data_IF_137312534418
#
_entry.id   IF_137312534418
#
_cell.length_a   1.000
_cell.length_b   1.000
_cell.length_c   1.000
_cell.angle_alpha   90.00
_cell.angle_beta   90.00
_cell.angle_gamma   90.00
#
_symmetry.space_group_name_H-M   'P 1'
#
loop_
_entity.id
_entity.type
_entity.pdbx_description
1 polymer ?
#
# COMPACT_ATOMS: atom_id res chain seq x y z
N UNK A 1 38.38 -77.05 30.58
CA UNK A 1 37.21 -76.32 31.35
C UNK A 1 37.44 -74.77 30.91
N UNK A 2 36.51 -73.90 29.85
CA UNK A 2 36.84 -73.02 29.41
C UNK A 2 35.82 -72.49 29.66
N UNK A 3 35.84 -71.05 30.55
CA UNK A 3 34.58 -70.84 30.96
C UNK A 3 34.58 -69.17 30.15
N UNK A 4 33.63 -69.19 29.14
CA UNK A 4 32.92 -67.99 28.67
C UNK A 4 32.46 -66.83 29.33
N UNK A 5 33.07 -66.02 29.50
CA UNK A 5 32.54 -63.98 29.65
C UNK A 5 31.70 -63.76 28.80
N UNK A 6 30.16 -64.20 29.44
CA UNK A 6 29.14 -62.98 28.60
C UNK A 6 29.44 -61.17 28.75
N UNK A 7 29.95 -60.76 27.89
CA UNK A 7 30.08 -59.27 28.37
C UNK A 7 28.68 -58.35 27.13
N UNK A 8 27.86 -58.11 28.45
CA UNK A 8 27.06 -57.45 28.11
C UNK A 8 27.02 -56.22 27.78
N UNK A 9 26.51 -55.72 26.23
CA UNK A 9 26.57 -54.36 25.95
C UNK A 9 25.32 -53.39 26.19
N UNK A 10 25.39 -52.63 27.44
CA UNK A 10 24.33 -51.72 27.44
C UNK A 10 24.25 -50.48 26.58
N UNK A 11 23.46 -50.48 25.46
CA UNK A 11 22.84 -49.26 24.72
C UNK A 11 22.27 -48.16 25.17
N UNK A 12 22.61 -47.03 25.76
CA UNK A 12 22.28 -45.92 26.31
C UNK A 12 21.70 -45.39 25.31
N UNK A 13 20.27 -45.29 25.13
CA UNK A 13 19.37 -44.16 23.77
C UNK A 13 19.34 -43.12 24.90
N UNK A 14 20.31 -42.21 24.19
CA UNK A 14 20.22 -40.72 24.81
C UNK A 14 18.90 -40.17 23.59
N UNK A 15 17.60 -40.38 24.36
CA UNK A 15 16.60 -39.36 24.10
C UNK A 15 16.78 -37.86 24.02
N UNK A 16 17.18 -37.43 22.67
CA UNK A 16 17.54 -35.93 22.39
C UNK A 16 16.31 -35.21 22.80
N UNK A 17 15.95 -34.12 23.25
CA UNK A 17 15.51 -33.35 24.02
C UNK A 17 14.94 -32.50 22.94
N UNK A 18 14.18 -32.30 22.04
CA UNK A 18 13.32 -31.71 20.60
C UNK A 18 13.36 -30.21 22.04
N UNK A 19 14.18 -29.06 21.37
CA UNK A 19 14.26 -27.49 22.01
C UNK A 19 12.95 -27.36 21.28
N UNK A 20 11.96 -27.02 22.21
CA UNK A 20 10.67 -26.60 22.09
C UNK A 20 10.59 -25.54 21.47
N UNK A 21 10.70 -25.22 20.60
CA UNK A 21 10.67 -23.54 19.38
C UNK A 21 9.57 -22.98 20.53
N UNK A 22 10.37 -21.81 20.59
CA UNK A 22 9.26 -21.01 21.64
C UNK A 22 8.45 -20.27 20.61
N UNK A 23 7.53 -20.35 20.45
CA UNK A 23 6.12 -19.55 19.94
C UNK A 23 6.68 -17.57 20.29
N UNK A 24 7.45 -17.16 19.41
CA UNK A 24 7.14 -15.78 19.30
C UNK A 24 5.68 -15.35 19.58
N UNK A 25 5.23 -15.15 19.97
CA UNK A 25 3.66 -14.10 19.86
C UNK A 25 4.14 -12.88 19.53
N UNK A 26 3.61 -12.58 18.16
CA UNK A 26 3.63 -11.34 17.45
C UNK A 26 3.44 -10.17 18.30
N UNK A 27 4.72 -9.52 18.47
CA UNK A 27 4.12 -8.18 19.28
C UNK A 27 3.49 -7.59 18.43
N UNK A 28 2.27 -6.87 18.73
CA UNK A 28 1.05 -6.10 18.50
C UNK A 28 2.23 -4.70 18.07
N UNK A 29 2.87 -4.80 17.05
CA UNK A 29 3.91 -3.41 16.71
C UNK A 29 3.17 -3.01 15.67
N UNK A 30 2.21 -1.55 16.26
CA UNK A 30 1.31 -0.80 15.14
C UNK A 30 2.13 -0.43 13.89
N UNK A 31 1.90 -1.00 13.10
CA UNK A 31 2.19 -0.57 11.95
C UNK A 31 1.42 -0.61 10.71
N UNK A 32 1.20 0.11 9.76
CA UNK A 32 -0.22 0.22 8.77
C UNK A 32 -0.87 -0.87 9.27
N UNK A 33 -1.67 -0.59 10.13
CA UNK A 33 -2.76 -1.52 10.70
C UNK A 33 -2.33 -2.75 10.28
N UNK A 34 -1.39 -3.79 11.27
CA UNK A 34 -0.81 -4.94 11.17
C UNK A 34 -0.05 -5.13 9.76
N UNK A 35 0.88 -4.46 9.61
CA UNK A 35 2.19 -3.93 8.80
C UNK A 35 3.23 -4.23 9.04
N UNK A 36 4.35 -4.32 8.19
CA UNK A 36 5.90 -4.34 8.71
C UNK A 36 6.27 -3.15 8.24
N UNK A 37 7.43 -2.23 8.36
CA UNK A 37 8.63 -2.00 8.00
C UNK A 37 9.21 -2.31 6.37
N UNK A 38 9.14 -1.27 5.82
CA UNK A 38 10.04 -1.33 4.23
C UNK A 38 10.66 -0.74 3.53
N UNK A 39 11.77 -1.72 2.85
CA UNK A 39 13.11 -0.58 2.19
C UNK A 39 11.84 -0.03 1.23
N UNK A 40 12.52 0.98 0.33
CA UNK A 40 12.22 1.75 -0.24
C UNK A 40 12.96 0.76 -1.95
N UNK A 41 13.62 0.51 -1.88
CA UNK A 41 14.31 -0.51 -2.77
C UNK A 41 13.51 -1.96 -3.38
N UNK A 42 12.47 -2.09 -2.18
CA UNK A 42 11.25 -2.90 -2.78
C UNK A 42 9.90 -1.76 -3.57
N UNK A 43 9.92 -0.97 -2.97
CA UNK A 43 8.82 -0.17 -3.65
C UNK A 43 9.44 0.92 -4.22
N UNK A 44 10.12 0.81 -5.29
CA UNK A 44 11.00 1.89 -5.82
C UNK A 44 9.64 3.02 -6.82
N UNK A 45 8.41 2.41 -6.46
CA UNK A 45 7.49 3.60 -7.81
C UNK A 45 6.64 4.44 -6.24
N UNK A 46 6.63 4.31 -5.08
CA UNK A 46 6.50 4.84 -4.10
C UNK A 46 6.65 6.25 -3.68
N UNK A 47 5.92 7.20 -3.54
CA UNK A 47 6.08 8.54 -3.54
C UNK A 47 5.65 9.14 -1.95
N UNK A 48 6.20 9.99 -1.44
CA UNK A 48 5.84 10.72 -0.34
C UNK A 48 5.23 11.96 -1.07
N UNK A 49 4.02 12.36 -1.17
CA UNK A 49 3.69 13.20 -1.52
C UNK A 49 3.50 14.66 -0.68
N UNK A 50 4.14 15.37 -0.24
CA UNK A 50 4.31 16.35 0.76
C UNK A 50 3.21 18.06 0.30
N UNK A 51 2.97 18.77 1.27
CA UNK A 51 1.93 19.70 1.19
C UNK A 51 2.71 20.69 2.22
N UNK A 52 3.47 21.93 1.34
CA UNK A 52 4.33 22.45 2.42
C UNK A 52 5.58 22.03 2.80
N UNK A 53 5.70 21.05 2.64
CA UNK A 53 7.32 20.55 3.20
C UNK A 53 7.28 19.17 3.58
N UNK A 54 5.75 19.17 4.45
CA UNK A 54 5.22 18.12 5.13
C UNK A 54 4.44 16.76 4.50
N UNK A 55 4.60 15.52 4.75
CA UNK A 55 3.80 14.52 4.59
C UNK A 55 2.21 14.59 4.30
N UNK A 56 1.42 14.65 3.88
CA UNK A 56 -0.03 14.24 3.44
C UNK A 56 -0.67 13.02 2.85
N UNK A 57 0.14 12.88 2.27
CA UNK A 57 -0.57 11.73 0.99
C UNK A 57 1.02 10.78 0.38
N UNK A 58 0.73 9.23 0.23
CA UNK A 58 0.90 8.52 -0.91
C UNK A 58 0.97 9.36 -2.55
N UNK A 59 1.84 8.86 -3.06
CA UNK A 59 1.87 8.99 -4.72
C UNK A 59 2.15 7.66 -5.43
N UNK A 60 2.45 7.85 -6.61
CA UNK A 60 2.95 6.25 -7.08
C UNK A 60 3.59 6.74 -8.43
N UNK A 61 4.58 6.46 -8.75
CA UNK A 61 5.14 6.86 -10.40
C UNK A 61 4.87 5.83 -11.02
N UNK A 62 4.63 6.53 -12.25
CA UNK A 62 4.15 6.02 -13.82
C UNK A 62 4.88 6.21 -14.66
N UNK A 63 5.83 6.78 -14.84
CA UNK A 63 6.43 7.54 -15.80
C UNK A 63 7.56 8.22 -15.33
N UNK A 64 9.01 8.35 -15.84
CA UNK A 64 10.05 9.34 -15.57
C UNK A 64 9.68 10.56 -14.93
N UNK A 65 8.16 11.34 -15.29
CA UNK A 65 7.37 12.58 -15.40
C UNK A 65 6.54 12.96 -14.41
N UNK A 66 5.70 11.49 -14.22
CA UNK A 66 4.08 11.42 -14.26
C UNK A 66 4.23 10.69 -12.49
N UNK A 67 3.78 11.11 -12.17
CA UNK A 67 2.87 10.23 -10.76
C UNK A 67 1.45 10.40 -10.64
N UNK A 68 0.83 9.45 -9.90
CA UNK A 68 -0.40 9.43 -9.70
C UNK A 68 -1.03 9.54 -8.21
N UNK A 69 -2.01 9.78 -7.72
CA UNK A 69 -2.34 10.20 -6.49
C UNK A 69 -3.89 10.28 -6.57
N UNK A 70 -4.38 10.00 -5.26
CA UNK A 70 -6.10 10.39 -5.25
C UNK A 70 -6.12 12.12 -5.37
N UNK A 71 -7.34 12.52 -5.75
CA UNK A 71 -8.17 13.73 -6.33
C UNK A 71 -7.80 14.47 -4.78
N UNK A 72 -8.66 13.80 -4.07
CA UNK A 72 -8.64 14.57 -2.52
C UNK A 72 -7.44 14.66 -1.97
N UNK A 73 -6.56 14.52 -1.98
CA UNK A 73 -4.79 15.08 -1.46
C UNK A 73 -5.14 16.14 -2.22
N UNK A 74 -5.04 16.48 -3.80
CA UNK A 74 -4.95 17.81 -3.96
C UNK A 74 -5.46 18.67 -4.34
N UNK A 75 -6.85 18.11 -4.14
CA UNK A 75 -8.24 19.26 -4.67
C UNK A 75 -8.48 20.46 -3.68
N UNK A 76 -8.73 21.46 -4.26
CA UNK A 76 -8.64 22.96 -3.70
C UNK A 76 -6.99 23.63 -3.23
N UNK A 77 -5.97 22.84 -3.66
CA UNK A 77 -4.91 23.56 -3.31
C UNK A 77 -4.38 24.03 -4.68
N UNK A 78 -3.18 25.17 -4.28
CA UNK A 78 -2.59 25.25 -5.29
C UNK A 78 -1.36 24.12 -5.61
N UNK A 79 -1.12 24.13 -6.84
CA UNK A 79 0.06 23.15 -7.18
C UNK A 79 1.42 23.47 -6.80
N UNK A 80 2.21 24.95 -6.98
CA UNK A 80 3.01 25.70 -5.92
C UNK A 80 2.97 25.15 -4.29
N UNK A 81 2.26 24.01 -4.06
CA UNK A 81 2.19 23.99 -2.58
C UNK A 81 2.60 22.72 -2.06
N UNK A 82 2.85 21.49 -3.28
CA UNK A 82 3.03 19.77 -3.33
C UNK A 82 4.37 20.20 -3.85
N UNK A 83 5.41 19.26 -3.34
CA UNK A 83 6.61 18.39 -3.04
C UNK A 83 6.35 16.87 -3.19
N UNK A 84 7.12 16.41 -4.11
CA UNK A 84 7.19 14.65 -4.00
C UNK A 84 8.62 14.23 -3.33
N UNK A 85 8.43 13.19 -2.13
CA UNK A 85 10.08 12.49 -2.20
C UNK A 85 9.83 11.39 -2.54
N UNK A 86 11.03 11.10 -3.64
CA UNK A 86 11.00 9.92 -4.18
C UNK A 86 12.54 8.89 -3.09
N UNK A 87 12.75 7.84 -3.59
CA UNK A 87 14.03 7.08 -3.13
C UNK A 87 14.63 7.41 -1.58
N UNK A 88 13.51 7.17 -0.85
CA UNK A 88 13.87 6.95 0.78
C UNK A 88 12.72 6.15 1.22
N UNK A 89 12.97 5.30 2.17
CA UNK A 89 12.28 4.53 3.52
C UNK A 89 11.81 5.36 4.06
N UNK A 90 12.51 6.76 4.63
CA UNK A 90 12.09 7.39 5.41
C UNK A 90 11.28 8.71 5.16
N UNK A 91 10.15 9.32 5.38
CA UNK A 91 9.17 9.75 5.39
C UNK A 91 10.10 11.11 4.82
N UNK A 92 10.60 12.02 5.77
CA UNK A 92 11.14 13.10 5.77
C UNK A 92 12.64 13.67 5.27
N UNK A 93 13.49 12.22 5.16
CA UNK A 93 14.92 12.21 5.07
C UNK A 93 15.29 11.36 3.64
N UNK A 94 16.76 12.14 3.26
CA UNK A 94 17.02 11.20 2.42
C UNK A 94 16.12 11.50 0.56
N UNK A 95 16.86 10.87 -0.19
CA UNK A 95 15.68 10.40 -1.48
C UNK A 95 16.01 11.70 -2.21
N UNK A 96 15.06 11.88 -3.19
CA UNK A 96 15.35 13.26 -4.30
C UNK A 96 13.84 14.19 -3.63
N UNK A 97 13.86 15.29 -3.69
CA UNK A 97 12.70 15.87 -3.52
C UNK A 97 12.31 17.04 -4.54
N UNK A 98 11.33 16.74 -5.42
CA UNK A 98 11.33 17.41 -6.42
C UNK A 98 9.70 18.15 -6.22
N UNK A 99 9.95 19.57 -6.82
CA UNK A 99 8.26 20.15 -7.26
C UNK A 99 7.78 19.66 -8.05
N UNK A 100 6.30 19.55 -7.81
CA UNK A 100 4.82 19.46 -8.73
C UNK A 100 4.63 20.53 -9.54
N UNK A 101 5.04 20.04 -10.98
CA UNK A 101 5.03 21.22 -11.97
C UNK A 101 3.25 21.66 -12.51
N UNK A 102 2.29 20.50 -12.23
CA UNK A 102 1.28 20.52 -12.47
C UNK A 102 0.35 19.64 -11.98
N UNK A 103 -1.27 19.54 -11.15
CA UNK A 103 -1.35 18.73 -11.14
C UNK A 103 -3.00 19.05 -11.69
N UNK A 104 -3.29 17.32 -12.52
CA UNK A 104 -4.62 16.84 -13.05
C UNK A 104 -5.81 16.92 -11.81
N UNK A 105 -6.44 17.02 -11.67
CA UNK A 105 -7.61 16.30 -10.92
C UNK A 105 -8.61 15.71 -11.96
N UNK A 106 -9.17 14.66 -11.64
CA UNK A 106 -10.14 13.98 -12.42
C UNK A 106 -11.69 14.89 -12.93
N UNK A 107 -11.62 15.54 -13.79
CA UNK A 107 -12.91 16.65 -14.07
C UNK A 107 -14.23 15.94 -13.26
N UNK A 108 -14.21 14.90 -13.30
CA UNK A 108 -15.74 14.34 -12.72
C UNK A 108 -15.69 13.96 -10.74
N UNK A 109 -14.42 13.92 -10.29
CA UNK A 109 -14.48 14.36 -8.91
C UNK A 109 -15.47 14.58 -8.47
N UNK A 110 -15.95 13.59 -7.57
CA UNK A 110 -16.94 13.96 -6.61
C UNK A 110 -16.20 13.88 -5.41
N UNK A 111 -16.35 15.12 -4.46
CA UNK A 111 -15.59 15.31 -3.15
C UNK A 111 -16.63 14.80 -2.27
N UNK A 112 -17.93 14.34 -2.31
CA UNK A 112 -19.00 14.28 -1.53
C UNK A 112 -19.15 12.90 -1.38
N UNK A 113 -18.78 12.38 -2.32
CA UNK A 113 -18.93 10.54 -2.44
C UNK A 113 -17.95 10.01 -2.82
N UNK A 114 -16.49 10.96 -2.64
CA UNK A 114 -15.21 10.06 -3.12
C UNK A 114 -14.96 9.77 -4.45
N UNK A 115 -15.89 10.06 -5.42
CA UNK A 115 -15.96 9.13 -6.67
C UNK A 115 -14.89 9.52 -7.59
N UNK A 116 -14.15 8.95 -8.61
CA UNK A 116 -13.52 9.58 -9.83
C UNK A 116 -12.04 10.27 -8.55
N UNK A 117 -11.85 9.41 -7.80
CA UNK A 117 -10.92 9.64 -7.35
C UNK A 117 -9.38 9.56 -7.25
N UNK A 118 -9.17 10.49 -8.43
CA UNK A 118 -7.77 10.56 -9.20
C UNK A 118 -7.18 11.86 -9.43
N UNK A 119 -5.96 12.04 -9.20
CA UNK A 119 -4.85 13.06 -10.37
C UNK A 119 -3.72 12.59 -10.34
N UNK A 120 -3.13 13.49 -11.46
CA UNK A 120 -2.37 12.31 -12.21
C UNK A 120 -1.12 14.05 -12.03
N UNK A 121 0.24 14.13 -11.24
CA UNK A 121 0.98 14.93 -11.41
C UNK A 121 2.07 15.02 -12.17
N UNK A 122 2.33 15.89 -13.07
CA UNK A 122 3.69 16.37 -13.55
C UNK A 122 4.81 16.87 -12.78
N UNK A 123 5.81 16.19 -13.01
CA UNK A 123 7.47 16.10 -12.55
C UNK A 123 8.22 16.31 -13.27
N UNK A 124 9.19 17.19 -12.55
CA UNK A 124 10.39 17.21 -13.22
C UNK A 124 10.60 15.61 -13.43
N UNK A 125 12.31 15.64 -14.55
CA UNK A 125 12.00 14.27 -14.85
C UNK A 125 12.77 14.04 -13.75
N UNK A 126 12.48 12.75 -12.80
CA UNK A 126 13.19 11.32 -12.48
C UNK A 126 14.14 10.57 -12.85
N UNK A 127 15.16 10.58 -12.57
CA UNK A 127 16.09 9.78 -12.58
C UNK A 127 16.07 8.10 -11.61
N UNK A 128 16.08 7.40 -12.66
CA UNK A 128 15.60 5.86 -12.09
C UNK A 128 16.91 5.46 -11.79
N UNK A 129 16.95 5.04 -10.88
CA UNK A 129 18.09 4.46 -9.71
C UNK A 129 17.57 3.02 -8.90
N UNK A 130 18.24 2.53 -7.79
CA UNK A 130 17.88 1.68 -6.87
C UNK A 130 16.65 2.78 -5.83
N UNK A 131 15.42 2.15 -5.71
CA UNK A 131 14.45 3.30 -4.76
C UNK A 131 13.57 3.85 -5.38
N UNK A 132 13.98 4.17 -7.26
CA UNK A 132 13.23 5.03 -7.80
C UNK A 132 12.60 4.50 -9.05
N UNK A 133 11.65 3.82 -9.52
CA UNK A 133 10.89 3.54 -10.72
C UNK A 133 9.36 3.62 -10.52
N UNK A 134 9.26 3.17 -12.05
CA UNK A 134 8.04 3.21 -12.16
C UNK A 134 7.07 1.98 -12.09
N UNK A 135 5.84 1.92 -11.84
CA UNK A 135 4.79 0.74 -11.87
C UNK A 135 4.12 0.69 -13.14
N UNK A 136 3.87 -0.50 -13.74
CA UNK A 136 2.84 -0.44 -14.39
C UNK A 136 1.30 -0.24 -14.27
N UNK A 137 0.66 0.65 -14.99
CA UNK A 137 -0.88 0.76 -14.96
C UNK A 137 -1.77 -1.00 -15.05
N UNK A 138 -2.64 -1.32 -14.23
CA UNK A 138 -2.99 -2.45 -14.57
C UNK A 138 -4.19 -2.00 -15.98
N UNK A 139 -4.64 -2.93 -16.86
CA UNK A 139 -4.92 -2.92 -18.04
C UNK A 139 -6.04 -2.44 -18.09
N UNK A 140 -6.87 -1.77 -19.11
CA UNK A 140 -8.01 -1.08 -18.76
C UNK A 140 -9.08 -2.76 -18.73
N UNK A 141 -9.76 -2.55 -18.12
CA UNK A 141 -11.03 -4.01 -18.23
C UNK A 141 -10.64 -4.91 -17.81
N UNK A 142 -9.26 -5.18 -17.14
CA UNK A 142 -9.20 -6.43 -16.55
C UNK A 142 -9.71 -6.02 -15.46
N UNK A 143 -9.93 -7.45 -14.81
CA UNK A 143 -10.00 -7.76 -13.46
C UNK A 143 -9.43 -8.42 -12.52
N UNK A 144 -9.37 -8.37 -11.72
CA UNK A 144 -8.45 -8.72 -10.74
C UNK A 144 -9.28 -9.81 -9.54
N UNK A 145 -8.89 -11.05 -9.58
CA UNK A 145 -9.62 -12.08 -8.75
C UNK A 145 -10.10 -12.03 -7.03
N UNK A 146 -10.80 -12.25 -6.73
CA UNK A 146 -11.36 -12.39 -4.79
C UNK A 146 -10.50 -13.20 -4.79
N UNK A 147 -9.63 -12.36 -3.50
CA UNK A 147 -8.56 -13.05 -3.08
C UNK A 147 -7.57 -12.51 -2.79
N UNK A 148 -7.04 -11.95 -4.08
CA UNK A 148 -5.71 -11.78 -5.13
C UNK A 148 -4.92 -10.63 -4.12
N UNK A 149 -3.97 -10.97 -3.09
CA UNK A 149 -3.90 -10.02 -2.78
C UNK A 149 -3.15 -8.57 -2.98
N UNK A 150 -3.92 -7.37 -2.47
CA UNK A 150 -2.65 -6.08 -2.83
C UNK A 150 -1.69 -5.97 -2.25
N UNK A 151 -0.76 -5.72 -2.63
CA UNK A 151 0.14 -5.04 -1.46
C UNK A 151 0.28 -2.91 -1.36
N UNK A 152 0.25 -3.11 -0.38
CA UNK A 152 -0.25 -1.70 0.05
C UNK A 152 1.13 -0.91 0.72
N UNK A 153 1.86 -0.15 0.15
CA UNK A 153 3.04 0.56 0.97
C UNK A 153 2.50 2.30 0.95
N UNK A 154 2.92 2.52 1.99
CA UNK A 154 3.00 3.86 2.62
C UNK A 154 3.48 4.63 3.86
N UNK A 155 3.30 5.63 4.48
CA UNK A 155 3.55 6.35 5.82
C UNK A 155 2.58 6.95 6.09
N UNK A 156 1.46 5.98 6.15
CA UNK A 156 0.04 6.38 7.08
C UNK A 156 -0.26 6.01 8.43
N UNK A 157 -0.68 6.33 9.12
CA UNK A 157 -0.58 6.37 10.85
C UNK A 157 -0.68 4.36 10.96
N UNK A 158 -0.03 4.14 12.21
CA UNK A 158 -0.56 2.88 12.25
C UNK A 158 -1.71 2.16 13.46
N UNK A 159 -2.59 2.73 13.59
CA UNK A 159 -3.75 3.27 14.30
C UNK A 159 -4.28 3.70 13.85
N UNK A 160 -5.80 3.92 13.67
CA UNK A 160 -6.58 5.17 13.77
C UNK A 160 -6.44 6.47 14.61
N UNK A 161 -6.71 7.33 14.36
CA UNK A 161 -5.65 8.77 15.09
C UNK A 161 -4.43 8.47 15.51
N UNK A 162 -3.59 7.84 15.08
CA UNK A 162 -2.22 7.46 15.54
C UNK A 162 -1.28 8.15 15.05
N UNK A 163 0.32 8.33 15.03
CA UNK A 163 1.16 8.98 14.92
C UNK A 163 1.89 8.50 12.93
N UNK A 164 2.26 9.56 12.66
CA UNK A 164 2.96 9.08 11.17
C UNK A 164 4.45 8.31 11.51
N UNK A 165 4.40 6.64 10.72
CA UNK A 165 5.97 6.58 11.40
C UNK A 165 6.72 7.44 10.29
N UNK A 166 7.87 6.66 10.85
CA UNK A 166 8.87 7.60 9.76
C UNK A 166 9.42 7.01 8.80
N UNK A 167 9.61 5.71 8.86
CA UNK A 167 9.94 4.35 8.44
C UNK A 167 8.92 3.90 7.55
N UNK A 168 8.55 3.89 6.11
CA UNK A 168 8.23 3.17 5.16
C UNK A 168 7.32 1.87 6.01
N UNK A 169 6.30 1.38 5.55
CA UNK A 169 5.39 0.66 5.95
C UNK A 169 4.67 -0.30 4.96
N UNK A 170 4.76 -1.47 5.06
CA UNK A 170 3.91 -2.48 4.11
C UNK A 170 2.91 -3.62 4.44
N UNK A 171 1.48 -3.54 3.89
CA UNK A 171 1.01 -4.52 4.41
C UNK A 171 0.35 -5.41 3.61
N UNK A 172 -0.18 -6.24 3.41
CA UNK A 172 -1.08 -7.63 2.16
C UNK A 172 -2.21 -7.28 2.65
N UNK A 173 -3.42 -7.56 1.63
CA UNK A 173 -4.66 -7.21 2.07
C UNK A 173 -5.30 -8.03 0.43
N UNK A 174 -6.19 -8.88 0.74
CA UNK A 174 -7.07 -9.66 -0.01
C UNK A 174 -8.20 -8.51 -1.18
N UNK A 175 -8.12 -8.78 -2.39
CA UNK A 175 -9.41 -8.07 -2.92
C UNK A 175 -11.00 -8.91 -2.21
N UNK A 176 -11.33 -7.70 -2.11
CA UNK A 176 -13.25 -8.62 -2.02
C UNK A 176 -13.99 -8.38 -2.73
N UNK A 177 -14.91 -8.98 -2.95
CA UNK A 177 -15.58 -9.23 -4.07
C UNK A 177 -16.66 -7.54 -4.00
N UNK A 178 -17.05 -7.31 -4.63
CA UNK A 178 -17.99 -5.93 -5.26
C UNK A 178 -19.52 -6.13 -4.49
N UNK A 179 -20.00 -7.06 -4.48
CA UNK A 179 -21.04 -7.39 -3.64
C UNK A 179 -20.94 -7.56 -2.23
N UNK A 180 -19.87 -7.70 -1.63
CA UNK A 180 -19.09 -7.56 0.38
C UNK A 180 -19.24 -5.97 0.34
N UNK A 181 -18.18 -5.47 -0.45
CA UNK A 181 -17.95 -3.89 -0.57
C UNK A 181 -19.07 -3.56 -0.16
N UNK A 182 -20.39 -3.68 -1.63
CA UNK A 182 -21.05 -2.87 -1.40
C UNK A 182 -22.34 -3.22 -0.51
N UNK A 183 -22.28 -4.05 0.02
CA UNK A 183 -22.93 -4.27 1.28
C UNK A 183 -22.34 -3.57 2.82
N UNK A 184 -21.11 -3.68 2.81
CA UNK A 184 -20.48 -3.12 3.46
C UNK A 184 -20.70 -1.53 3.76
N UNK A 185 -20.91 -0.76 2.45
CA UNK A 185 -21.08 0.74 2.11
C UNK A 185 -22.48 1.06 1.71
N UNK A 186 -22.93 0.61 1.19
CA UNK A 186 -23.92 1.16 0.36
C UNK A 186 -23.78 2.06 -0.87
N UNK A 187 -22.85 2.81 -0.66
CA UNK A 187 -22.96 3.55 -1.92
C UNK A 187 -21.22 3.51 -3.27
N UNK A 188 -20.97 2.37 -3.20
CA UNK A 188 -19.54 1.49 -4.11
C UNK A 188 -20.09 2.00 -5.77
N UNK A 189 -19.07 2.38 -6.11
CA UNK A 189 -19.06 3.31 -7.69
C UNK A 189 -18.73 2.24 -8.19
N UNK A 190 -18.41 1.66 -9.87
CA UNK A 190 -17.93 0.64 -11.03
C UNK A 190 -16.42 1.70 -10.72
N UNK A 191 -16.18 2.59 -10.06
CA UNK A 191 -14.63 3.18 -10.54
C UNK A 191 -13.41 2.87 -8.90
N UNK A 192 -14.37 2.07 -8.04
CA UNK A 192 -14.18 1.78 -6.69
C UNK A 192 -13.90 0.10 -6.86
N UNK A 193 -12.99 -0.43 -5.84
CA UNK A 193 -12.15 -1.56 -5.74
C UNK A 193 -12.01 -1.42 -4.56
N UNK A 194 -12.37 -3.13 -3.35
CA UNK A 194 -12.34 -2.95 -2.43
C UNK A 194 -11.09 -4.01 -1.77
N UNK A 195 -10.19 -3.65 -1.02
CA UNK A 195 -9.24 -4.95 -0.42
C UNK A 195 -9.49 -4.73 1.39
N UNK A 196 -9.08 -5.72 1.61
CA UNK A 196 -9.18 -5.87 3.35
C UNK A 196 -9.63 -7.09 4.47
N UNK A 197 -9.39 -8.01 4.63
CA UNK A 197 -10.11 -8.86 6.13
C UNK A 197 -11.24 -8.10 6.69
N UNK A 198 -12.46 -9.51 6.50
CA UNK A 198 -13.66 -9.54 6.63
C UNK A 198 -13.46 -8.98 8.95
N UNK A 199 -12.65 -10.23 9.20
CA UNK A 199 -12.36 -9.73 10.75
C UNK A 199 -11.35 -8.40 10.80
N UNK A 200 -11.06 -7.43 9.82
CA UNK A 200 -10.29 -6.48 9.95
C UNK A 200 -8.90 -7.10 10.36
N UNK A 201 -7.91 -6.02 11.41
CA UNK A 201 -6.86 -5.98 11.80
C UNK A 201 -5.78 -5.65 10.72
N UNK A 202 -5.75 -5.38 9.31
CA UNK A 202 -4.67 -5.29 8.26
C UNK A 202 -5.63 -4.33 7.54
N UNK A 203 -4.79 -2.86 7.11
CA UNK A 203 -5.65 -1.85 6.08
C UNK A 203 -4.51 -0.61 5.99
N UNK A 204 -4.63 -0.07 5.08
CA UNK A 204 -4.01 1.16 4.92
C UNK A 204 -4.74 2.05 6.01
N UNK A 205 -4.12 3.48 6.07
CA UNK A 205 -5.01 4.23 7.15
C UNK A 205 -4.39 5.89 7.17
N UNK A 206 -5.06 6.67 7.46
CA UNK A 206 -4.42 8.02 7.18
C UNK A 206 -3.45 8.57 6.98
N UNK A 207 -2.77 9.23 5.95
CA UNK A 207 -1.59 9.26 5.19
C UNK A 207 -0.74 8.55 4.28
N UNK A 208 -1.95 7.13 3.82
CA UNK A 208 -1.74 6.40 2.76
C UNK A 208 -2.22 6.85 1.79
N UNK A 209 -3.81 7.70 2.01
CA UNK A 209 -4.28 7.93 0.40
C UNK A 209 -3.43 8.48 -0.40
N UNK A 210 -4.30 8.17 -1.52
CA UNK A 210 -3.25 8.33 -2.88
C UNK A 210 -2.44 7.80 -3.13
N UNK A 211 -1.96 6.89 -2.20
CA UNK A 211 -0.59 5.56 -2.37
C UNK A 211 -1.06 4.66 -3.38
N UNK A 212 0.00 3.34 -3.58
CA UNK A 212 -0.23 2.26 -4.09
C UNK A 212 -1.05 1.07 -3.69
N UNK A 213 -1.72 0.66 -4.16
CA UNK A 213 -2.70 -0.74 -3.86
C UNK A 213 -1.82 -1.99 -5.33
N UNK A 214 -0.84 -2.62 -5.08
CA UNK A 214 0.11 -3.30 -6.41
C UNK A 214 -0.47 -4.69 -6.12
N UNK A 215 -0.75 -5.06 -7.43
CA UNK A 215 -1.14 -6.41 -7.28
C UNK A 215 -0.83 -6.92 -8.74
N UNK A 216 -0.15 -8.36 -8.90
CA UNK A 216 0.38 -9.36 -9.99
C UNK A 216 1.37 -8.28 -10.68
N UNK A 217 2.07 -7.28 -10.09
CA UNK A 217 3.46 -6.30 -10.58
C UNK A 217 2.59 -5.05 -11.06
N UNK A 218 1.46 -4.45 -11.20
CA UNK A 218 0.56 -3.55 -11.50
C UNK A 218 -0.22 -2.86 -10.67
N UNK A 219 0.05 -1.84 -10.59
CA UNK A 219 -0.93 -0.32 -9.87
C UNK A 219 -2.67 -1.30 -10.21
N UNK A 220 -2.71 -1.90 -9.36
CA UNK A 220 -4.57 -1.85 -9.48
C UNK A 220 -5.87 -1.17 -8.41
N UNK A 221 -4.78 -0.30 -8.12
CA UNK A 221 -5.89 0.75 -7.08
C UNK A 221 -4.72 1.89 -6.20
N UNK A 222 -5.72 2.97 -5.98
CA UNK A 222 -4.79 4.30 -5.48
C UNK A 222 -5.87 4.27 -4.30
N UNK A 223 -5.19 4.45 -2.84
CA UNK A 223 -5.72 4.14 -1.57
C UNK A 223 -6.78 5.68 -1.51
N UNK A 224 -7.75 5.17 -0.97
CA UNK A 224 -9.20 6.44 -1.39
C UNK A 224 -9.65 6.61 -0.12
N UNK A 225 -10.09 5.84 0.55
CA UNK A 225 -11.28 5.79 1.44
C UNK A 225 -11.83 4.95 2.09
N UNK A 226 -12.12 4.65 3.69
CA UNK A 226 -12.59 3.69 4.57
C UNK A 226 -13.38 4.12 5.11
N UNK A 227 -14.00 3.58 6.56
CA UNK A 227 -14.92 3.56 7.65
C UNK A 227 -13.68 3.04 8.73
N UNK A 228 -13.16 3.94 9.23
CA UNK A 228 -11.71 3.99 10.47
C UNK A 228 -10.33 2.89 9.55
N UNK A 229 -9.45 2.16 9.81
CA UNK A 229 -8.44 2.01 9.89
C UNK A 229 -8.73 0.42 10.23
N UNK A 230 -8.58 -0.28 9.45
CA UNK A 230 -8.66 -1.99 9.69
C UNK A 230 -10.02 -2.58 10.34
N UNK A 231 -11.10 -2.18 10.17
CA UNK A 231 -12.38 -1.92 11.11
C UNK A 231 -12.95 -3.25 10.50
N UNK A 232 -13.44 -4.27 10.96
CA UNK A 232 -14.00 -5.44 11.46
C UNK A 232 -15.18 -5.76 10.19
N UNK A 233 -15.75 -5.85 9.14
CA UNK A 233 -16.65 -5.68 8.03
C UNK A 233 -16.86 -4.15 7.58
N UNK A 234 -15.54 -3.70 7.47
CA UNK A 234 -15.41 -2.46 6.67
C UNK A 234 -14.19 -2.81 5.78
N UNK A 235 -13.98 -3.23 4.07
CA UNK A 235 -12.32 -3.45 3.79
C UNK A 235 -12.49 -1.57 3.35
N UNK A 236 -10.70 -1.48 3.09
CA UNK A 236 -10.24 -0.10 2.31
C UNK A 236 -10.86 -0.19 1.05
N UNK A 237 -11.21 1.30 0.79
CA UNK A 237 -11.68 1.75 -0.49
C UNK A 237 -10.58 2.53 -1.58
N UNK A 238 -10.95 1.51 -2.77
CA UNK A 238 -9.44 2.11 -3.43
C UNK A 238 -10.03 2.52 -4.52
N UNK A 239 -9.35 3.77 -5.69
CA UNK A 239 -9.99 3.91 -6.96
C UNK A 239 -9.21 3.04 -7.75
N UNK A 240 -9.80 2.11 -8.77
CA UNK A 240 -10.07 1.55 -9.56
C UNK A 240 -9.43 1.33 -10.62
N UNK A 241 -8.22 0.96 -10.76
CA UNK A 241 -7.16 1.91 -12.14
C UNK A 241 -7.68 1.15 -13.43
N UNK A 242 -7.81 -0.03 -13.36
CA UNK A 242 -8.43 -0.88 -14.65
C UNK A 242 -9.69 -0.46 -14.93
N UNK A 243 -10.73 0.38 -14.52
CA UNK A 243 -12.30 1.03 -14.60
C UNK A 243 -11.67 2.02 -16.03
N UNK A 244 -12.78 2.40 -17.07
CA UNK A 244 -12.82 2.42 -18.25
C UNK A 244 -12.33 4.31 -18.09
N UNK A 245 -13.17 4.74 -16.91
CA UNK A 245 -12.48 6.25 -17.15
C UNK A 245 -11.59 6.51 -16.41
N UNK A 246 -11.35 6.11 -15.43
CA UNK A 246 -10.44 6.32 -14.41
C UNK A 246 -8.73 6.15 -15.37
N UNK A 247 -9.14 4.99 -15.75
CA UNK A 247 -8.06 3.89 -16.83
C UNK A 247 -7.41 4.92 -17.94
N UNK A 248 -8.29 5.30 -18.43
CA UNK A 248 -8.17 6.26 -19.76
C UNK A 248 -7.95 7.76 -19.44
N UNK A 249 -8.72 8.31 -17.95
CA UNK A 249 -8.06 9.79 -17.59
C UNK A 249 -6.29 9.36 -17.24
N UNK A 250 -6.03 8.82 -16.47
CA UNK A 250 -4.42 8.35 -15.85
C UNK A 250 -3.53 8.42 -17.07
N UNK A 251 -3.79 7.68 -18.19
CA UNK A 251 -3.44 7.22 -19.84
C UNK A 251 -3.09 8.09 -20.56
N UNK A 252 -4.56 9.43 -20.62
CA UNK A 252 -4.22 10.56 -21.12
C UNK A 252 -3.31 12.00 -20.75
N UNK A 253 -2.79 11.49 -19.56
CA UNK A 253 -2.43 12.40 -19.14
C UNK A 253 -0.39 12.12 -18.71
N UNK A 254 -0.11 10.81 -19.42
CA UNK A 254 1.52 10.66 -19.59
C UNK A 254 2.56 11.49 -20.29
#
# INVERSE_FOLDING_TARGET
MFRLLLVSALVALSIGAVPKERSRRPLLDGRIVGGENADIEDFPYQLSLQHYGSHTCGASIISTTRAVTAAHCTDGSSTSSFTVRAGSSKREQGGQVVQVQEVNIHPDFDYWIIDYDVSVLRLPKLTFESGINAIALHPIGAELAVGTNGIISGWGTLASGGSLPDHLQVVEVPKVSDDYCQSAYGSITPRMTCHGYEEGGKDSCQGDSGGPNVAEGYLVGIVSWGRGCASAGYPGVYTKVADREIGKFIRSNL
#
